data_IF_402526618668
#
_entry.id   IF_402526618668
#
_cell.length_a   1.000
_cell.length_b   1.000
_cell.length_c   1.000
_cell.angle_alpha   90.00
_cell.angle_beta   90.00
_cell.angle_gamma   90.00
#
_symmetry.space_group_name_H-M   'P 1'
#
loop_
_entity.id
_entity.type
_entity.pdbx_description
1 polymer ?
#
# COMPACT_ATOMS: atom_id res chain seq x y z
N UNK A 1 -11.27 27.57 32.42
CA UNK A 1 -10.81 26.23 31.47
C UNK A 1 -11.68 25.64 30.61
N UNK A 2 -11.88 25.34 29.54
CA UNK A 2 -12.35 25.39 28.72
C UNK A 2 -12.36 23.29 28.55
N UNK A 3 -13.35 22.38 28.46
CA UNK A 3 -13.47 21.10 28.74
C UNK A 3 -14.03 20.88 27.59
N UNK A 4 -12.86 20.03 27.00
CA UNK A 4 -13.52 19.07 25.41
C UNK A 4 -13.62 17.66 26.06
N UNK A 5 -14.59 17.29 25.31
CA UNK A 5 -15.33 16.12 25.79
C UNK A 5 -15.12 14.95 23.99
N UNK A 6 -13.96 14.28 24.49
CA UNK A 6 -14.24 13.68 22.62
C UNK A 6 -14.80 12.08 23.28
N UNK A 7 -15.87 12.71 22.52
CA UNK A 7 -16.72 10.65 22.24
C UNK A 7 -15.71 10.33 21.05
N UNK A 8 -15.31 9.21 21.62
CA UNK A 8 -14.75 8.34 20.66
C UNK A 8 -15.86 7.89 20.58
N UNK A 9 -16.10 8.26 18.39
CA UNK A 9 -17.22 7.80 17.61
C UNK A 9 -16.12 6.30 17.35
N UNK A 10 -16.03 4.91 17.93
CA UNK A 10 -15.58 3.58 17.24
C UNK A 10 -16.22 3.62 16.16
N UNK A 11 -15.52 4.36 14.90
CA UNK A 11 -16.25 4.09 13.33
C UNK A 11 -15.25 2.14 13.04
N UNK A 12 -16.35 1.45 13.52
CA UNK A 12 -16.17 0.14 13.02
C UNK A 12 -16.65 0.24 11.98
N UNK A 13 -16.06 0.02 11.00
CA UNK A 13 -17.12 0.06 10.00
C UNK A 13 -15.51 -0.20 8.18
N UNK A 14 -14.40 0.62 8.69
CA UNK A 14 -13.19 1.09 7.35
C UNK A 14 -12.65 -0.74 7.41
N UNK A 15 -12.66 -1.78 8.21
CA UNK A 15 -11.92 -2.76 7.78
C UNK A 15 -11.96 -4.13 6.89
N UNK A 16 -13.11 -3.80 6.67
CA UNK A 16 -13.58 -4.95 5.19
C UNK A 16 -12.49 -4.73 3.68
N UNK A 17 -12.04 -3.28 3.52
CA UNK A 17 -12.22 -3.29 1.94
C UNK A 17 -10.68 -3.14 1.61
N UNK A 18 -9.66 -3.60 2.67
CA UNK A 18 -8.61 -3.06 2.42
C UNK A 18 -7.34 -3.85 2.02
N UNK A 19 -8.17 -4.99 1.14
CA UNK A 19 -7.33 -6.04 0.78
C UNK A 19 -6.15 -7.08 1.66
N UNK A 20 -5.37 -7.73 0.72
CA UNK A 20 -4.71 -8.69 1.85
C UNK A 20 -3.63 -7.19 2.52
N UNK A 21 -3.33 -7.82 3.66
CA UNK A 21 -2.09 -6.50 4.36
C UNK A 21 -0.54 -7.00 3.40
N UNK A 22 0.11 -6.60 3.25
CA UNK A 22 1.57 -6.47 2.70
C UNK A 22 2.09 -6.70 4.40
N UNK A 23 3.43 -7.51 4.62
CA UNK A 23 3.91 -8.27 5.95
C UNK A 23 5.25 -7.48 5.60
N UNK A 24 6.07 -6.78 6.54
CA UNK A 24 7.93 -6.72 6.26
C UNK A 24 8.22 -6.49 7.58
N UNK A 25 9.50 -6.56 7.47
CA UNK A 25 9.99 -6.85 9.33
C UNK A 25 11.08 -5.07 9.31
N UNK A 26 10.61 -4.60 10.54
CA UNK A 26 11.16 -3.66 11.34
C UNK A 26 11.71 -4.16 12.79
N UNK A 27 12.77 -4.09 12.71
CA UNK A 27 13.71 -3.90 14.21
C UNK A 27 13.24 -5.77 14.55
N UNK A 28 13.19 -6.49 14.05
CA UNK A 28 12.79 -7.86 14.27
C UNK A 28 11.56 -8.35 14.45
N UNK A 29 10.69 -7.56 14.03
CA UNK A 29 9.48 -7.50 14.75
C UNK A 29 8.45 -7.36 12.89
N UNK A 30 7.91 -8.04 12.62
CA UNK A 30 6.49 -8.46 11.71
C UNK A 30 5.62 -7.34 11.55
N UNK A 31 5.34 -6.47 10.75
CA UNK A 31 4.20 -5.48 10.80
C UNK A 31 3.53 -5.68 9.34
N UNK A 32 2.13 -5.26 9.58
CA UNK A 32 1.17 -5.85 8.61
C UNK A 32 0.55 -3.62 7.98
N UNK A 33 0.98 -3.85 6.78
CA UNK A 33 0.66 -2.79 6.04
C UNK A 33 -0.25 -2.41 5.16
N UNK A 34 -1.76 -1.71 5.10
CA UNK A 34 -2.22 -1.74 4.59
C UNK A 34 -2.39 -1.22 3.36
N UNK A 35 -3.32 -1.46 2.52
CA UNK A 35 -3.16 -0.46 1.00
C UNK A 35 -4.00 1.03 1.30
N UNK A 36 -3.52 1.97 1.49
CA UNK A 36 -4.23 3.14 1.62
C UNK A 36 -5.53 3.86 0.30
N UNK A 37 -6.25 3.81 0.92
CA UNK A 37 -7.57 4.09 -0.01
C UNK A 37 -7.47 5.00 -0.92
N UNK A 38 -8.30 5.68 -1.90
CA UNK A 38 -7.85 6.41 -2.82
C UNK A 38 -8.25 7.78 -2.03
N UNK A 39 -8.45 8.29 -1.26
CA UNK A 39 -8.07 9.45 -0.45
C UNK A 39 -7.14 9.84 -0.28
N UNK A 40 -6.35 8.65 0.75
CA UNK A 40 -5.13 8.83 1.08
C UNK A 40 -4.07 8.76 -0.25
N UNK A 41 -4.30 8.17 -1.62
CA UNK A 41 -3.45 8.30 -2.69
C UNK A 41 -3.53 9.64 -3.07
N UNK A 42 -4.49 10.24 -3.34
CA UNK A 42 -4.45 11.35 -3.84
C UNK A 42 -4.16 12.01 -3.29
N UNK A 43 -4.15 12.33 -2.08
CA UNK A 43 -2.99 13.53 -0.79
C UNK A 43 -1.90 13.29 -0.78
N UNK A 44 -1.46 12.11 -1.18
CA UNK A 44 0.19 11.41 -1.33
C UNK A 44 0.64 11.92 -2.60
N UNK A 45 -0.18 11.78 -3.70
CA UNK A 45 0.32 12.31 -5.12
C UNK A 45 0.23 14.36 -4.70
N UNK A 46 -0.37 14.87 -4.02
CA UNK A 46 -0.48 15.97 -3.96
C UNK A 46 0.67 16.39 -2.76
N UNK A 47 1.38 15.82 -1.86
CA UNK A 47 2.17 15.79 -1.17
C UNK A 47 3.35 15.45 -1.54
N UNK A 48 3.44 14.68 -2.26
CA UNK A 48 5.14 14.51 -3.60
C UNK A 48 5.14 15.17 -4.75
N UNK A 49 3.87 16.32 -4.32
CA UNK A 49 4.26 16.79 -5.78
C UNK A 49 5.43 17.96 -6.47
N UNK A 50 5.54 18.16 -7.30
CA UNK A 50 6.52 19.47 -7.37
C UNK A 50 6.12 20.46 -6.50
N UNK A 51 7.17 21.13 -6.40
CA UNK A 51 7.31 22.23 -5.41
C UNK A 51 7.39 21.89 -3.61
N UNK A 52 7.46 20.42 -3.30
CA UNK A 52 7.23 20.50 -1.97
C UNK A 52 9.09 20.18 -1.53
N UNK A 53 9.19 21.30 -0.14
CA UNK A 53 10.00 21.34 0.30
C UNK A 53 10.51 19.67 1.09
N UNK A 54 12.09 18.94 1.48
CA UNK A 54 11.79 17.59 1.91
C UNK A 54 11.50 17.56 3.03
N UNK A 55 10.92 18.33 4.02
CA UNK A 55 10.43 18.19 5.56
C UNK A 55 8.65 18.28 4.87
N UNK A 56 8.50 18.36 4.12
CA UNK A 56 6.86 18.28 3.52
C UNK A 56 6.69 16.60 2.72
N UNK A 57 7.80 16.10 2.31
CA UNK A 57 7.57 15.07 1.84
C UNK A 57 7.54 13.83 2.88
N UNK A 58 8.87 14.72 3.84
CA UNK A 58 8.78 13.32 4.80
C UNK A 58 7.44 13.32 5.43
N UNK A 59 6.77 14.75 6.27
CA UNK A 59 5.73 14.52 6.74
C UNK A 59 4.14 14.06 5.78
N UNK A 60 4.64 13.94 4.65
CA UNK A 60 3.52 13.31 3.83
C UNK A 60 3.30 11.54 4.15
N UNK A 61 5.13 10.95 3.91
CA UNK A 61 5.52 10.04 3.66
C UNK A 61 5.04 8.83 5.25
N UNK A 62 5.51 9.88 6.71
CA UNK A 62 5.09 9.72 8.09
C UNK A 62 3.79 9.21 7.54
N UNK A 63 2.88 10.43 7.32
CA UNK A 63 1.55 10.57 7.05
C UNK A 63 0.91 9.09 7.08
N UNK A 64 1.05 9.00 5.35
CA UNK A 64 0.31 7.70 4.91
C UNK A 64 0.95 6.20 5.41
N UNK A 65 2.41 6.28 6.08
CA UNK A 65 2.91 5.16 7.07
C UNK A 65 1.93 4.88 7.85
N UNK A 66 1.52 6.06 8.62
CA UNK A 66 0.74 5.36 10.09
C UNK A 66 -0.33 5.61 9.71
N UNK A 67 -0.60 5.92 8.80
CA UNK A 67 -2.28 5.38 8.14
C UNK A 67 -2.73 4.52 7.53
N UNK A 68 -1.32 3.52 6.88
CA UNK A 68 -1.40 2.59 6.52
C UNK A 68 -1.52 0.81 7.53
N UNK A 69 -0.69 1.44 8.66
CA UNK A 69 -0.72 0.29 9.54
C UNK A 69 -1.76 0.64 10.78
N UNK A 70 -1.78 -0.80 11.70
CA UNK A 70 -3.04 -0.42 12.25
C UNK A 70 -2.58 -1.01 14.18
N UNK A 71 -3.46 -0.41 14.62
CA UNK A 71 -3.09 -1.10 16.46
C UNK A 71 -1.56 -0.71 16.96
N UNK A 72 -0.96 -2.18 17.38
CA UNK A 72 0.01 -2.10 18.06
C UNK A 72 1.51 -1.69 17.05
N UNK A 73 1.11 -2.11 15.33
CA UNK A 73 2.38 -2.23 14.85
C UNK A 73 2.29 -0.21 14.28
N UNK A 74 1.05 0.67 14.32
CA UNK A 74 0.93 2.04 14.03
C UNK A 74 1.91 2.21 15.10
N UNK A 75 1.19 1.84 16.85
CA UNK A 75 2.09 2.47 17.77
C UNK A 75 3.71 2.27 17.86
N UNK A 76 3.88 0.96 17.50
CA UNK A 76 5.36 0.59 17.01
C UNK A 76 6.21 1.37 16.17
N UNK A 77 5.63 1.93 15.32
CA UNK A 77 6.44 3.31 14.08
C UNK A 77 6.48 4.06 14.99
N UNK A 78 5.39 4.67 15.51
CA UNK A 78 5.29 6.26 16.13
C UNK A 78 6.34 6.24 17.60
N UNK A 79 6.56 4.74 17.99
CA UNK A 79 7.54 4.86 19.36
C UNK A 79 8.66 5.18 18.38
N UNK A 80 9.38 4.84 17.50
CA UNK A 80 10.54 4.60 16.53
C UNK A 80 10.78 6.10 16.26
N UNK A 81 9.73 6.94 15.67
CA UNK A 81 9.70 8.57 15.43
C UNK A 81 9.91 9.00 15.92
N UNK A 82 9.69 8.78 16.93
CA UNK A 82 9.64 10.04 18.40
C UNK A 82 10.51 9.73 19.37
N UNK A 83 11.68 8.55 19.11
CA UNK A 83 12.48 8.25 19.87
C UNK A 83 13.76 8.99 20.05
N UNK A 84 13.71 9.55 21.20
CA UNK A 84 15.21 10.37 21.64
C UNK A 84 16.65 9.31 21.63
N UNK A 85 16.64 8.28 21.41
CA UNK A 85 17.64 7.55 21.04
C UNK A 85 18.06 7.39 19.66
N UNK A 86 19.31 8.24 18.95
CA UNK A 86 19.81 8.09 18.16
C UNK A 86 20.04 7.04 17.65
N UNK A 87 20.05 5.76 17.81
CA UNK A 87 19.92 4.55 17.74
C UNK A 87 18.58 3.80 16.79
N UNK A 88 18.09 3.93 17.94
CA UNK A 88 16.41 3.55 17.55
C UNK A 88 15.68 4.33 16.58
N UNK A 89 15.64 5.84 16.84
CA UNK A 89 15.07 6.63 15.52
C UNK A 89 15.38 6.37 14.08
N UNK A 90 14.40 6.23 13.71
CA UNK A 90 13.79 5.90 12.35
C UNK A 90 14.53 7.31 11.49
N UNK A 91 15.01 6.94 10.36
CA UNK A 91 16.00 8.11 9.46
C UNK A 91 14.69 8.01 8.08
N UNK A 92 15.03 9.18 7.83
CA UNK A 92 14.13 9.38 6.23
C UNK A 92 14.19 8.63 5.30
N UNK A 93 15.93 8.29 5.26
CA UNK A 93 16.26 7.11 4.38
C UNK A 93 15.59 5.93 4.27
N UNK A 94 15.50 5.64 5.86
CA UNK A 94 14.75 4.16 5.96
C UNK A 94 13.48 3.64 5.79
N UNK A 95 12.89 4.92 5.98
CA UNK A 95 11.36 5.67 5.81
C UNK A 95 11.12 5.61 4.24
N UNK A 96 12.03 5.94 3.81
CA UNK A 96 11.96 5.98 2.04
C UNK A 96 11.93 4.71 1.45
N UNK A 97 12.91 3.98 1.76
CA UNK A 97 13.14 2.40 1.78
C UNK A 97 11.93 1.25 2.15
N UNK A 98 11.45 1.74 3.48
CA UNK A 98 9.99 0.79 3.50
C UNK A 98 8.84 1.49 2.73
N UNK A 99 8.95 2.74 2.39
CA UNK A 99 7.47 3.31 1.79
C UNK A 99 7.98 2.95 0.04
N UNK A 100 9.00 3.06 -0.41
CA UNK A 100 9.12 2.54 -1.98
C UNK A 100 9.33 1.10 -1.70
N UNK A 101 9.38 0.21 -0.89
CA UNK A 101 8.86 -1.33 -1.00
C UNK A 101 7.25 -1.50 -0.63
N UNK A 102 6.53 -0.51 0.08
CA UNK A 102 5.08 -0.61 0.21
C UNK A 102 4.38 -0.19 -1.17
N UNK A 103 4.89 0.99 -1.94
CA UNK A 103 4.14 1.32 -2.87
C UNK A 103 4.66 0.37 -4.15
N UNK A 104 5.34 -0.31 -4.17
CA UNK A 104 5.75 -1.40 -4.93
C UNK A 104 5.07 -2.47 -4.88
N UNK A 105 4.80 -2.86 -3.94
CA UNK A 105 3.97 -4.35 -3.69
C UNK A 105 2.67 -3.77 -4.00
N UNK A 106 2.41 -2.71 -3.68
CA UNK A 106 0.76 -1.96 -3.27
C UNK A 106 0.46 -1.67 -5.04
N UNK A 107 1.34 -1.50 -6.03
CA UNK A 107 1.16 -0.70 -7.10
C UNK A 107 1.80 -1.80 -8.16
N UNK A 108 2.20 -2.63 -7.70
CA UNK A 108 3.37 -4.06 -9.14
C UNK A 108 2.53 -4.30 -9.70
N UNK A 109 1.34 -4.11 -9.80
CA UNK A 109 0.49 -5.08 -10.90
C UNK A 109 -0.57 -3.57 -11.15
N UNK A 110 -0.36 -2.71 -12.39
CA UNK A 110 -1.36 -2.33 -13.72
C UNK A 110 -1.42 -3.52 -14.58
N UNK A 111 -0.68 -3.93 -15.04
CA UNK A 111 -0.49 -4.69 -16.69
C UNK A 111 -0.11 -6.61 -16.82
N UNK A 112 -1.12 -7.16 -15.42
CA UNK A 112 -1.88 -8.34 -15.76
C UNK A 112 -2.90 -8.02 -16.69
N UNK A 113 -2.39 -7.55 -18.06
CA UNK A 113 -3.55 -7.90 -19.09
C UNK A 113 -4.11 -9.51 -18.76
N UNK A 114 -5.75 -9.17 -18.83
CA UNK A 114 -6.48 -10.42 -18.45
C UNK A 114 -5.73 -11.01 -19.89
N UNK A 115 -4.65 -12.21 -20.40
CA UNK A 115 -4.53 -13.34 -21.16
C UNK A 115 -5.64 -14.04 -21.35
N UNK A 116 -6.81 -13.54 -21.40
CA UNK A 116 -7.75 -14.21 -22.40
C UNK A 116 -6.57 -15.03 -23.26
N UNK A 117 -6.53 -16.16 -23.06
CA UNK A 117 -6.22 -17.20 -23.25
C UNK A 117 -7.37 -17.69 -24.51
N UNK A 118 -7.87 -16.37 -25.53
CA UNK A 118 -8.76 -17.18 -26.78
C UNK A 118 -8.14 -18.36 -26.57
N UNK A 119 -9.13 -19.44 -26.44
CA UNK A 119 -8.22 -20.80 -26.70
C UNK A 119 -9.17 -20.99 -27.97
N UNK A 120 -8.11 -20.86 -28.95
CA UNK A 120 -8.01 -20.85 -30.50
C UNK A 120 -8.22 -22.25 -30.92
N UNK A 121 -10.05 -22.14 -31.23
CA UNK A 121 -10.54 -23.57 -31.88
C UNK A 121 -9.37 -23.41 -32.58
N UNK A 122 -9.17 -25.14 -32.77
CA UNK A 122 -8.72 -25.86 -33.42
C UNK A 122 -9.25 -25.90 -35.12
N UNK A 123 -9.08 -25.16 -36.29
CA UNK A 123 -9.32 -25.40 -37.47
C UNK A 123 -9.61 -26.86 -38.03
N UNK A 124 -10.77 -27.62 -38.03
CA UNK A 124 -11.07 -28.78 -38.21
C UNK A 124 -10.48 -28.67 -39.86
N UNK A 125 -9.74 -29.40 -40.30
CA UNK A 125 -9.22 -29.57 -41.54
C UNK A 125 -10.38 -30.54 -42.45
N UNK A 126 -11.41 -29.87 -43.31
CA UNK A 126 -12.11 -30.24 -44.19
C UNK A 126 -11.45 -31.52 -44.85
N UNK A 127 -12.29 -32.52 -44.44
CA UNK A 127 -11.64 -34.08 -44.83
C UNK A 127 -12.84 -34.26 -46.46
N UNK A 128 -12.27 -33.85 -47.61
CA UNK A 128 -13.15 -33.95 -48.61
C UNK A 128 -13.24 -35.63 -48.78
N UNK A 129 -14.50 -35.93 -49.04
CA UNK A 129 -14.99 -37.59 -49.30
C UNK A 129 -13.92 -37.79 -50.58
N UNK A 130 -14.23 -38.92 -51.15
CA UNK A 130 -13.54 -39.53 -51.88
C UNK A 130 -14.76 -39.54 -53.09
N UNK A 131 -14.32 -39.15 -54.45
CA UNK A 131 -15.04 -39.42 -55.59
C UNK A 131 -15.39 -40.97 -55.43
N UNK A 132 -17.20 -40.75 -56.01
CA UNK A 132 -17.78 -41.97 -56.59
C UNK A 132 -19.11 -41.57 -57.83
N UNK A 133 -18.28 -41.70 -58.79
CA UNK A 133 -19.52 -42.47 -59.83
C UNK A 133 -18.40 -41.96 -60.92
#
# INVERSE_FOLDING_TARGET
>A
MKKFVTAVQDTEGEDEDRGVPIEFDLDGREMKAYRPHEGQLTFMLAALGRGQTDDQRYAAIVNIMMSSLKGDDQDHLESRLLSNSRKERLRLKQLEEIFEYLISEWFADPTQSPSDSAESEPSALQKSPPATT
#
